data_IF_526558839660
#
_entry.id   IF_526558839660
#
_cell.length_a   1.000
_cell.length_b   1.000
_cell.length_c   1.000
_cell.angle_alpha   90.00
_cell.angle_beta   90.00
_cell.angle_gamma   90.00
#
_symmetry.space_group_name_H-M   'P 1'
#
loop_
_entity.id
_entity.type
_entity.pdbx_description
1 polymer ?
#
# COMPACT_ATOMS: atom_id res chain seq x y z
N UNK A 1 19.83 8.09 -4.37
CA UNK A 1 18.02 7.65 -4.83
C UNK A 1 17.98 5.85 -5.39
N UNK A 2 17.54 5.63 -5.45
CA UNK A 2 17.40 3.39 -6.21
C UNK A 2 17.13 4.13 -7.01
N UNK A 3 17.64 3.34 -8.37
CA UNK A 3 17.05 3.83 -9.62
C UNK A 3 15.83 2.78 -9.30
N UNK A 4 15.02 2.39 -10.57
CA UNK A 4 14.23 1.89 -10.96
C UNK A 4 14.46 0.59 -11.05
N UNK A 5 15.28 -0.02 -11.55
CA UNK A 5 15.94 -1.39 -11.65
C UNK A 5 15.95 -2.14 -10.34
N UNK A 6 16.75 -0.91 -9.57
CA UNK A 6 16.65 -1.50 -7.61
C UNK A 6 15.45 -1.54 -7.50
N UNK A 7 14.73 -0.79 -7.46
CA UNK A 7 13.64 -1.21 -7.18
C UNK A 7 12.66 -2.24 -7.39
N UNK A 8 12.79 -2.53 -9.22
CA UNK A 8 12.17 -3.41 -9.23
C UNK A 8 13.00 -4.96 -9.45
N UNK A 9 13.92 -5.02 -8.99
CA UNK A 9 14.61 -6.09 -8.43
C UNK A 9 14.43 -6.80 -6.89
N UNK A 10 13.82 -5.34 -6.19
CA UNK A 10 13.84 -5.66 -4.85
C UNK A 10 12.73 -6.03 -4.85
N UNK A 11 11.32 -5.89 -5.40
CA UNK A 11 10.33 -6.14 -5.69
C UNK A 11 10.32 -7.58 -5.86
N UNK A 12 10.96 -7.69 -6.64
CA UNK A 12 10.66 -9.03 -7.40
C UNK A 12 11.26 -10.22 -6.11
N UNK A 13 12.34 -10.11 -5.67
CA UNK A 13 12.80 -10.91 -4.20
C UNK A 13 11.63 -10.54 -3.36
N UNK A 14 10.81 -9.87 -3.06
CA UNK A 14 9.80 -9.63 -2.28
C UNK A 14 9.18 -10.85 -2.53
N UNK A 15 8.10 -10.13 -3.94
CA UNK A 15 7.31 -10.98 -4.31
C UNK A 15 7.49 -12.71 -4.25
N UNK A 16 8.79 -13.28 -4.21
CA UNK A 16 8.77 -14.61 -4.13
C UNK A 16 8.57 -15.19 -2.70
N UNK A 17 8.34 -14.64 -1.50
CA UNK A 17 8.17 -14.68 -0.60
C UNK A 17 6.55 -14.31 -0.30
N UNK A 18 6.34 -13.25 -0.60
CA UNK A 18 4.67 -12.24 -0.25
C UNK A 18 3.84 -12.42 -1.58
N UNK A 19 2.82 -13.77 -1.14
CA UNK A 19 1.60 -13.76 -1.89
C UNK A 19 0.39 -13.58 -1.39
N UNK A 20 -0.62 -12.73 -1.90
CA UNK A 20 -1.91 -12.85 -1.31
C UNK A 20 -2.70 -13.79 -1.62
N UNK A 21 -3.64 -14.27 -0.62
CA UNK A 21 -4.49 -15.46 -0.75
C UNK A 21 -6.05 -14.77 -0.32
N UNK A 22 -7.14 -15.46 -0.10
CA UNK A 22 -8.07 -15.06 -0.37
C UNK A 22 -8.26 -15.18 1.28
N UNK A 23 -7.75 -15.46 2.19
CA UNK A 23 -7.93 -15.05 3.30
C UNK A 23 -7.09 -13.84 3.95
N UNK A 24 -5.86 -14.01 3.33
CA UNK A 24 -4.77 -12.70 4.00
C UNK A 24 -4.23 -12.34 2.49
N UNK A 25 -4.86 -11.28 1.94
CA UNK A 25 -4.33 -10.93 0.51
C UNK A 25 -3.30 -9.57 1.00
N UNK A 26 -2.55 -9.86 -0.48
CA UNK A 26 -1.28 -8.75 -0.26
C UNK A 26 -1.81 -7.58 -0.27
N UNK A 27 -1.13 -6.47 0.51
CA UNK A 27 -1.38 -4.63 0.28
C UNK A 27 0.16 -4.55 -0.24
N UNK A 28 -0.40 -4.08 -0.99
CA UNK A 28 0.60 -3.38 -2.16
C UNK A 28 0.93 -1.72 -2.41
N UNK A 29 2.00 -1.27 -1.76
CA UNK A 29 2.07 0.23 -1.96
C UNK A 29 3.18 0.14 -3.37
N UNK A 30 2.84 1.51 -4.11
CA UNK A 30 3.98 2.01 -5.38
C UNK A 30 4.05 3.66 -5.18
N UNK A 31 4.63 4.20 -5.18
CA UNK A 31 5.21 5.72 -5.23
C UNK A 31 5.82 6.35 -6.27
N UNK A 32 4.54 6.71 -7.23
CA UNK A 32 5.14 7.53 -8.59
C UNK A 32 5.61 8.63 -7.77
N UNK A 33 6.49 9.53 -9.07
CA UNK A 33 6.92 10.99 -8.84
C UNK A 33 6.28 11.85 -7.22
N UNK A 34 4.77 11.64 -7.66
CA UNK A 34 3.89 12.85 -6.97
C UNK A 34 2.75 12.36 -6.18
N UNK A 35 2.89 10.94 -6.11
CA UNK A 35 1.56 10.38 -5.74
C UNK A 35 1.41 8.59 -5.70
N UNK A 36 0.83 8.31 -4.42
CA UNK A 36 1.15 7.30 -3.71
C UNK A 36 -0.14 6.55 -4.04
N UNK A 37 -0.10 5.27 -4.17
CA UNK A 37 -1.47 4.47 -4.65
C UNK A 37 -1.02 2.94 -3.67
N UNK A 38 -1.78 2.45 -2.97
CA UNK A 38 -1.96 1.65 -2.65
C UNK A 38 -3.10 0.49 -2.94
N UNK A 39 -3.17 -0.99 -2.64
CA UNK A 39 -4.17 -1.71 -3.01
C UNK A 39 -3.83 -2.89 -2.48
N UNK A 40 -5.15 -3.60 -2.02
CA UNK A 40 -5.35 -5.10 -1.26
C UNK A 40 -5.45 -5.86 -2.31
N UNK A 41 -4.93 -6.94 -2.95
CA UNK A 41 -5.05 -8.20 -3.97
C UNK A 41 -5.06 -9.45 -3.96
N UNK A 42 -6.06 -10.22 -3.82
CA UNK A 42 -5.81 -11.82 -3.89
C UNK A 42 -5.16 -12.42 -5.49
N UNK A 43 -4.40 -12.56 -4.94
CA UNK A 43 -3.26 -12.76 -5.80
C UNK A 43 -3.43 -14.79 -6.31
N UNK A 44 -4.97 -15.53 -5.84
CA UNK A 44 -5.07 -16.78 -6.15
C UNK A 44 -6.44 -16.42 -7.19
N UNK A 45 -7.27 -15.34 -7.36
CA UNK A 45 -8.22 -15.21 -8.17
C UNK A 45 -7.63 -13.54 -9.05
N UNK A 46 -6.15 -13.13 -8.70
CA UNK A 46 -6.12 -11.18 -9.47
C UNK A 46 -6.77 -10.57 -9.05
N UNK A 47 -8.23 -10.69 -8.10
CA UNK A 47 -8.70 -9.46 -7.88
C UNK A 47 -8.20 -8.37 -6.82
N UNK A 48 -8.52 -7.18 -7.36
CA UNK A 48 -8.49 -6.23 -5.86
C UNK A 48 -9.59 -6.20 -5.31
N UNK A 49 -8.95 -6.80 -4.08
CA UNK A 49 -10.34 -6.25 -2.83
C UNK A 49 -10.76 -4.72 -2.52
N UNK A 50 -9.11 -4.08 -2.72
CA UNK A 50 -9.55 -2.66 -2.31
C UNK A 50 -8.37 -1.65 -2.73
N UNK A 51 -8.53 -0.41 -2.82
CA UNK A 51 -7.58 0.13 -3.24
C UNK A 51 -7.90 2.09 -3.25
N UNK A 52 -7.12 2.36 -2.72
CA UNK A 52 -6.69 4.18 -2.14
C UNK A 52 -5.81 4.89 -2.66
N UNK A 53 -5.61 6.02 -3.26
CA UNK A 53 -4.56 6.33 -4.10
C UNK A 53 -4.82 7.87 -3.66
N UNK A 54 -3.84 9.10 -3.62
CA UNK A 54 -3.50 10.20 -3.12
C UNK A 54 -4.05 11.20 -4.71
N UNK A 55 -4.42 10.58 -5.60
CA UNK A 55 -5.21 10.89 -7.04
C UNK A 55 -6.99 10.94 -6.29
N UNK A 56 -7.01 10.29 -5.35
CA UNK A 56 -8.71 11.04 -5.52
C UNK A 56 -9.30 12.04 -4.43
N UNK A 57 -10.20 12.65 -5.02
CA UNK A 57 -10.32 14.37 -4.64
C UNK A 57 -10.14 13.98 -2.91
N UNK A 58 -10.70 13.24 -2.31
CA UNK A 58 -11.02 12.70 -0.72
C UNK A 58 -9.59 13.33 -0.04
N UNK A 59 -8.44 12.52 -0.72
CA UNK A 59 -7.16 12.27 -0.17
C UNK A 59 -6.19 13.40 -0.76
N UNK A 60 -6.42 13.57 -1.89
CA UNK A 60 -5.61 14.89 -2.46
C UNK A 60 -5.69 16.43 -1.35
N UNK A 61 -4.09 16.46 -1.51
CA UNK A 61 -3.86 17.79 -0.42
C UNK A 61 -3.53 19.10 -1.68
N UNK A 62 -3.55 20.31 -1.13
CA UNK A 62 -2.97 21.87 -1.96
C UNK A 62 -2.02 21.32 -2.55
N UNK A 63 -0.97 20.73 -2.09
CA UNK A 63 0.19 20.84 -2.29
C UNK A 63 0.50 19.42 -3.82
N UNK A 64 1.76 20.32 -4.21
CA UNK A 64 1.95 19.67 -5.54
C UNK A 64 2.39 18.65 -5.71
N UNK A 65 3.19 18.35 -4.75
CA UNK A 65 3.57 16.94 -4.09
C UNK A 65 2.95 15.63 -3.06
N UNK A 66 2.19 14.76 -3.83
CA UNK A 66 1.36 14.07 -2.54
C UNK A 66 2.31 13.16 -2.33
N UNK A 67 3.36 12.53 -2.95
CA UNK A 67 4.11 11.21 -1.92
C UNK A 67 4.50 11.88 -0.88
N UNK A 68 3.95 11.78 -0.12
CA UNK A 68 4.49 12.52 1.73
C UNK A 68 3.99 11.69 3.01
N UNK A 69 4.62 12.24 4.18
CA UNK A 69 4.18 11.68 5.21
C UNK A 69 2.88 11.07 5.55
N UNK A 70 2.10 12.65 5.58
CA UNK A 70 0.92 13.01 5.50
C UNK A 70 -0.05 12.05 5.04
N UNK A 71 0.12 12.10 3.29
CA UNK A 71 -0.77 11.49 2.51
C UNK A 71 -0.61 9.89 2.70
N UNK A 72 0.44 9.62 2.87
CA UNK A 72 0.68 8.33 2.99
C UNK A 72 0.03 7.87 4.00
N UNK A 73 -0.58 8.58 5.76
CA UNK A 73 -0.74 7.85 7.00
C UNK A 73 -2.25 8.00 5.88
N UNK A 74 -2.93 8.96 5.56
CA UNK A 74 -4.13 9.36 4.75
C UNK A 74 -4.93 8.03 3.97
N UNK A 75 -3.87 7.93 3.22
CA UNK A 75 -3.93 6.74 2.27
C UNK A 75 -3.99 5.16 2.84
N UNK A 76 -3.00 5.22 4.09
CA UNK A 76 -3.49 4.03 4.95
C UNK A 76 -4.30 3.93 5.37
N UNK A 77 -5.02 4.76 6.12
CA UNK A 77 -5.82 4.63 6.96
C UNK A 77 -6.92 4.55 5.98
N UNK A 78 -7.14 5.27 5.02
CA UNK A 78 -8.71 4.93 4.13
C UNK A 78 -8.63 3.82 3.51
N UNK A 79 -7.69 2.79 2.98
CA UNK A 79 -6.88 1.59 2.54
C UNK A 79 -7.79 0.75 3.71
N UNK A 80 -7.04 0.70 5.30
CA UNK A 80 -8.05 -0.16 5.83
C UNK A 80 -9.22 0.13 6.14
N UNK A 81 -9.70 1.01 6.11
CA UNK A 81 -11.14 1.28 6.26
C UNK A 81 -12.02 0.34 5.06
N UNK A 82 -11.58 0.64 4.35
CA UNK A 82 -11.92 0.12 2.86
C UNK A 82 -12.33 -1.53 2.88
N UNK A 83 -10.92 -1.75 2.81
CA UNK A 83 -10.45 -3.46 3.03
C UNK A 83 -11.24 -4.03 4.32
N UNK A 84 -11.69 -3.76 5.47
CA UNK A 84 -12.15 -3.88 6.85
C UNK A 84 -13.81 -3.74 5.85
N UNK A 85 -14.62 -2.86 5.37
CA UNK A 85 -15.73 -3.06 4.67
C UNK A 85 -15.79 -4.35 4.24
N UNK A 86 -14.62 -4.71 3.34
CA UNK A 86 -14.61 -6.25 2.54
C UNK A 86 -14.77 -7.42 3.59
N UNK A 87 -14.76 -7.42 5.07
CA UNK A 87 -14.96 -8.46 5.85
C UNK A 87 -13.32 -9.34 5.64
N UNK A 88 -12.09 -8.44 5.41
CA UNK A 88 -10.71 -8.70 5.13
C UNK A 88 -9.91 -7.90 6.21
N UNK A 89 -9.37 -8.35 7.25
CA UNK A 89 -8.66 -7.95 8.42
C UNK A 89 -7.07 -8.04 8.29
N UNK A 90 -6.77 -9.42 7.92
CA UNK A 90 -5.71 -9.76 7.96
C UNK A 90 -5.03 -9.41 6.18
N UNK A 91 -3.56 -8.78 6.68
CA UNK A 91 -2.93 -9.25 4.99
C UNK A 91 -1.77 -9.38 4.78
N UNK A 92 -1.01 -9.54 4.18
CA UNK A 92 0.38 -9.43 4.07
C UNK A 92 0.95 -8.35 2.87
N UNK A 93 1.72 -8.05 4.02
CA UNK A 93 2.39 -6.65 3.08
C UNK A 93 3.42 -6.46 2.25
N UNK A 94 3.44 -5.78 1.10
CA UNK A 94 4.27 -6.14 0.14
C UNK A 94 4.54 -4.51 -0.01
N UNK A 95 5.84 -4.03 0.52
CA UNK A 95 6.47 -2.50 0.10
C UNK A 95 6.56 -2.32 -1.67
N UNK A 96 6.55 -3.01 -2.40
CA UNK A 96 6.93 -2.65 -3.74
C UNK A 96 8.38 -2.73 -4.16
N UNK A 97 9.11 -3.11 -2.92
CA UNK A 97 10.58 -2.77 -3.32
C UNK A 97 11.34 -1.46 -3.05
N UNK A 98 10.43 -0.90 -2.20
CA UNK A 98 10.67 0.82 -1.28
C UNK A 98 10.79 0.10 -0.31
N UNK A 99 12.07 0.99 0.48
CA UNK A 99 12.68 0.98 1.54
C UNK A 99 11.29 0.76 2.78
N UNK A 100 11.32 0.33 3.58
CA UNK A 100 10.65 0.35 4.86
C UNK A 100 10.59 1.26 6.18
N UNK A 101 10.84 2.46 5.21
CA UNK A 101 11.13 3.46 5.96
C UNK A 101 9.89 4.82 5.84
N UNK A 102 10.06 6.06 6.64
CA UNK A 102 9.26 7.03 6.19
C UNK A 102 8.43 7.13 5.29
N UNK A 103 7.57 7.37 4.66
CA UNK A 103 6.58 7.20 3.90
C UNK A 103 6.11 6.00 3.66
N UNK A 104 6.11 4.76 3.01
CA UNK A 104 6.06 3.68 3.20
C UNK A 104 5.71 2.69 4.95
N UNK A 105 6.69 3.49 5.82
CA UNK A 105 6.15 2.64 7.47
C UNK A 105 5.01 3.73 8.07
N UNK A 106 5.04 4.89 7.47
CA UNK A 106 3.69 5.79 7.83
C UNK A 106 2.35 5.69 7.25
N UNK A 107 2.53 4.79 6.10
CA UNK A 107 1.35 4.53 5.67
C UNK A 107 0.69 2.91 6.27
N UNK A 108 2.14 2.35 6.78
CA UNK A 108 1.63 1.01 7.08
C UNK A 108 1.57 1.18 8.49
N UNK A 109 1.80 1.64 9.59
CA UNK A 109 1.32 2.05 10.37
C UNK A 109 -0.24 2.83 10.83
N UNK A 110 -0.42 3.59 9.55
CA UNK A 110 -1.83 4.20 9.59
C UNK A 110 -2.62 2.93 9.59
N UNK A 111 -2.33 2.12 8.44
CA UNK A 111 -3.11 1.28 8.42
C UNK A 111 -3.53 -0.12 9.22
N UNK A 112 -2.47 -0.25 9.96
CA UNK A 112 -2.51 -1.38 11.60
C UNK A 112 -3.59 -0.07 12.44
N UNK A 113 -3.46 0.84 12.78
CA UNK A 113 -4.13 1.76 13.63
C UNK A 113 -5.38 1.73 13.63
N UNK A 114 -5.88 1.50 12.07
CA UNK A 114 -7.51 2.07 11.31
C UNK A 114 -7.80 0.27 11.69
N UNK A 115 -6.67 -0.75 11.67
CA UNK A 115 -7.58 -2.01 12.44
C UNK A 115 -6.98 -3.47 11.49
N UNK A 116 -6.22 -3.22 10.43
CA UNK A 116 -5.83 -4.42 9.58
C UNK A 116 -4.43 -5.29 10.26
N UNK A 117 -4.35 -6.18 10.17
CA UNK A 117 -3.25 -7.20 10.78
C UNK A 117 -1.99 -7.45 10.10
N UNK A 118 -0.88 -7.11 10.06
CA UNK A 118 0.08 -7.60 9.39
C UNK A 118 1.67 -7.25 10.52
#
# INVERSE_FOLDING_TARGET
>A
MASTTRIRLRHERIRKRVVGTTERPRLCVHFSGQHIYAQVIDDTVGKTVAAASTVEKGVRGSQRNQANVTTAEKVGSLLAERTLQKNVRQVVFDRGGFTYHGRVKALADAARSAGLEF
#
